data_IF_081380283186
#
_entry.id   IF_081380283186
#
_cell.length_a   1.000
_cell.length_b   1.000
_cell.length_c   1.000
_cell.angle_alpha   90.00
_cell.angle_beta   90.00
_cell.angle_gamma   90.00
#
_symmetry.space_group_name_H-M   'P 1'
#
loop_
_entity.id
_entity.type
_entity.pdbx_description
1 polymer ?
#
# COMPACT_ATOMS: atom_id res chain seq x y z
N UNK A 1 -1.60 13.88 -77.37
CA UNK A 1 -2.54 14.02 -75.91
C UNK A 1 -2.09 15.59 -75.98
N UNK A 2 -2.76 16.47 -76.32
CA UNK A 2 -3.22 18.06 -76.30
C UNK A 2 -2.49 18.74 -74.51
N UNK A 3 -1.52 20.15 -74.82
CA UNK A 3 -0.89 20.12 -74.33
C UNK A 3 -2.55 21.67 -72.57
N UNK A 4 -3.76 20.75 -73.36
CA UNK A 4 -4.76 21.79 -72.61
C UNK A 4 -4.88 20.31 -71.29
N UNK A 5 -4.95 19.20 -72.08
CA UNK A 5 -5.84 18.17 -71.23
C UNK A 5 -4.51 17.65 -70.19
N UNK A 6 -3.51 17.92 -70.55
CA UNK A 6 -2.37 18.21 -69.37
C UNK A 6 -2.52 19.08 -68.63
N UNK A 7 -2.81 20.28 -68.90
CA UNK A 7 -3.20 21.51 -67.70
C UNK A 7 -4.43 21.54 -67.12
N UNK A 8 -5.57 20.70 -67.73
CA UNK A 8 -6.72 20.13 -67.27
C UNK A 8 -6.71 19.07 -66.23
N UNK A 9 -5.87 17.68 -66.32
CA UNK A 9 -5.23 16.81 -65.08
C UNK A 9 -4.69 16.94 -64.30
N UNK A 10 -3.98 18.14 -64.47
CA UNK A 10 -2.61 18.63 -63.43
C UNK A 10 -3.95 19.35 -62.72
N UNK A 11 -4.64 20.45 -62.66
CA UNK A 11 -5.59 21.50 -61.82
C UNK A 11 -6.44 20.40 -61.36
N UNK A 12 -7.07 18.83 -61.89
CA UNK A 12 -7.82 17.77 -61.05
C UNK A 12 -7.04 17.61 -60.28
N UNK A 13 -5.82 16.63 -60.69
CA UNK A 13 -5.02 15.98 -59.36
C UNK A 13 -4.96 17.10 -57.99
N UNK A 14 -4.53 18.55 -58.38
CA UNK A 14 -4.46 19.57 -57.68
C UNK A 14 -5.43 19.63 -56.51
N UNK A 15 -6.66 19.46 -56.66
CA UNK A 15 -7.84 19.63 -56.45
C UNK A 15 -8.35 18.57 -55.14
N UNK A 16 -7.65 17.28 -56.01
CA UNK A 16 -7.79 16.04 -55.27
C UNK A 16 -6.87 16.09 -54.10
N UNK A 17 -5.99 16.41 -53.69
CA UNK A 17 -4.59 16.39 -52.84
C UNK A 17 -5.59 17.21 -51.84
N UNK A 18 -6.21 18.76 -52.58
CA UNK A 18 -6.50 19.64 -51.56
C UNK A 18 -7.88 18.65 -50.65
N UNK A 19 -8.35 18.56 -51.58
CA UNK A 19 -9.94 17.67 -50.90
C UNK A 19 -9.09 16.89 -49.90
N UNK A 20 -8.36 15.54 -50.38
CA UNK A 20 -7.87 14.91 -49.11
C UNK A 20 -7.43 15.54 -47.92
N UNK A 21 -6.88 16.37 -48.31
CA UNK A 21 -6.09 16.78 -47.07
C UNK A 21 -7.03 18.09 -46.19
N UNK A 22 -8.09 18.62 -46.46
CA UNK A 22 -9.24 19.20 -45.86
C UNK A 22 -10.10 17.68 -45.45
N UNK A 23 -10.00 16.77 -45.60
CA UNK A 23 -11.15 15.62 -45.30
C UNK A 23 -10.22 15.32 -43.96
N UNK A 24 -8.67 14.65 -44.20
CA UNK A 24 -7.97 14.21 -42.91
C UNK A 24 -8.30 15.31 -41.88
N UNK A 25 -7.95 16.78 -42.15
CA UNK A 25 -8.25 17.84 -41.17
C UNK A 25 -9.57 17.72 -40.72
N UNK A 26 -10.30 17.61 -40.94
CA UNK A 26 -11.73 17.84 -40.46
C UNK A 26 -12.00 16.18 -39.60
N UNK A 27 -11.58 15.23 -40.34
CA UNK A 27 -11.55 13.96 -39.25
C UNK A 27 -10.40 14.14 -37.95
N UNK A 28 -9.58 14.90 -37.90
CA UNK A 28 -8.83 15.04 -36.93
C UNK A 28 -9.85 16.17 -36.07
N UNK A 29 -9.72 16.59 -36.07
CA UNK A 29 -10.90 17.80 -35.68
C UNK A 29 -12.23 17.17 -35.12
N UNK A 30 -12.79 16.46 -35.76
CA UNK A 30 -14.11 15.69 -34.91
C UNK A 30 -13.61 14.63 -34.04
N UNK A 31 -12.36 13.89 -34.41
CA UNK A 31 -12.09 12.78 -33.17
C UNK A 31 -11.23 13.43 -31.79
N UNK A 32 -10.82 14.67 -32.09
CA UNK A 32 -10.92 15.82 -31.24
C UNK A 32 -12.26 16.09 -30.08
N UNK A 33 -13.37 16.49 -30.74
CA UNK A 33 -14.57 16.64 -30.77
C UNK A 33 -14.95 15.03 -29.81
N UNK A 34 -15.31 13.99 -29.94
CA UNK A 34 -15.50 12.94 -29.46
C UNK A 34 -14.76 12.64 -28.12
N UNK A 35 -13.22 12.65 -27.47
CA UNK A 35 -12.67 12.70 -26.47
C UNK A 35 -12.68 14.10 -25.38
N UNK A 36 -13.22 14.94 -25.70
CA UNK A 36 -13.20 16.31 -25.06
C UNK A 36 -14.47 16.37 -24.68
N UNK A 37 -14.63 16.65 -23.13
CA UNK A 37 -15.94 16.95 -22.48
C UNK A 37 -16.91 17.83 -23.39
N UNK A 38 -18.39 17.63 -23.78
CA UNK A 38 -19.35 18.31 -24.07
C UNK A 38 -18.93 19.02 -24.99
N UNK A 39 -18.10 17.62 -26.08
CA UNK A 39 -17.62 18.11 -27.64
C UNK A 39 -18.08 17.10 -28.59
N UNK A 40 -19.18 16.23 -28.11
CA UNK A 40 -19.90 15.34 -29.08
C UNK A 40 -21.03 16.02 -29.58
N UNK A 41 -21.06 16.32 -30.96
CA UNK A 41 -22.05 17.17 -31.53
C UNK A 41 -21.54 18.24 -31.84
N UNK A 42 -20.92 19.05 -31.42
CA UNK A 42 -20.40 20.37 -31.88
C UNK A 42 -19.65 20.32 -33.33
N UNK A 43 -20.17 21.55 -33.79
CA UNK A 43 -19.65 21.42 -35.02
C UNK A 43 -19.09 22.51 -35.68
N UNK A 44 -18.77 23.15 -34.65
CA UNK A 44 -18.30 24.40 -34.86
C UNK A 44 -16.41 23.93 -33.91
N UNK A 45 -15.87 23.97 -35.00
CA UNK A 45 -14.26 23.46 -35.26
C UNK A 45 -13.00 24.71 -34.17
N UNK A 46 -13.75 26.06 -34.20
CA UNK A 46 -12.80 26.64 -32.79
C UNK A 46 -13.38 26.61 -31.48
N UNK A 47 -14.39 25.92 -31.52
CA UNK A 47 -15.06 26.09 -30.03
C UNK A 47 -14.22 24.42 -30.18
N UNK A 48 -14.38 23.33 -31.14
CA UNK A 48 -13.95 21.93 -30.77
C UNK A 48 -12.37 22.15 -29.90
N UNK A 49 -11.49 23.00 -30.56
CA UNK A 49 -10.32 23.61 -30.84
C UNK A 49 -9.68 24.33 -29.19
N UNK A 50 -10.14 24.80 -29.22
CA UNK A 50 -10.42 25.94 -27.44
C UNK A 50 -11.06 25.17 -26.74
N UNK A 51 -11.60 23.76 -26.43
CA UNK A 51 -11.99 23.10 -25.64
C UNK A 51 -10.99 21.97 -25.94
N UNK A 52 -10.37 21.79 -26.49
CA UNK A 52 -9.40 20.81 -26.52
C UNK A 52 -8.04 21.15 -25.58
N UNK A 53 -7.93 22.34 -26.04
CA UNK A 53 -6.57 23.12 -25.15
C UNK A 53 -6.90 22.81 -24.00
N UNK A 54 -8.44 23.45 -23.45
CA UNK A 54 -8.23 23.99 -22.00
C UNK A 54 -8.47 22.58 -21.25
N UNK A 55 -8.97 21.64 -22.11
CA UNK A 55 -9.21 20.21 -21.39
C UNK A 55 -7.45 19.23 -21.19
N UNK A 56 -6.73 19.86 -21.92
CA UNK A 56 -5.42 18.95 -22.26
C UNK A 56 -4.52 19.99 -20.52
N UNK A 57 -4.99 21.50 -20.60
CA UNK A 57 -4.58 21.83 -19.17
C UNK A 57 -5.47 21.18 -17.93
N UNK A 58 -6.21 21.33 -18.01
CA UNK A 58 -6.91 20.55 -16.71
C UNK A 58 -6.62 19.23 -16.61
N UNK A 59 -6.46 18.51 -17.49
CA UNK A 59 -5.61 16.75 -17.61
C UNK A 59 -4.13 17.39 -16.91
N UNK A 60 -3.55 18.18 -17.23
CA UNK A 60 -1.93 18.03 -16.45
C UNK A 60 -1.94 18.40 -15.01
N UNK A 61 -3.12 19.67 -14.58
CA UNK A 61 -3.35 19.78 -13.42
C UNK A 61 -3.74 18.84 -12.49
N UNK A 62 -5.29 18.18 -13.25
CA UNK A 62 -5.63 16.89 -12.57
C UNK A 62 -4.75 15.91 -12.34
N UNK A 63 -3.77 15.35 -13.39
CA UNK A 63 -2.43 14.17 -13.22
C UNK A 63 -1.41 15.06 -12.11
N UNK A 64 -1.37 16.50 -11.64
CA UNK A 64 -0.33 17.26 -10.68
C UNK A 64 -0.50 16.59 -9.69
N UNK A 65 -2.31 16.98 -9.44
CA UNK A 65 -3.03 16.77 -8.12
C UNK A 65 -3.29 15.43 -7.65
N UNK A 66 -3.43 14.69 -8.82
CA UNK A 66 -3.65 12.84 -8.42
C UNK A 66 -1.57 12.51 -7.32
N UNK A 67 -1.04 12.71 -8.59
CA UNK A 67 0.56 12.38 -8.05
C UNK A 67 0.79 13.37 -6.49
N UNK A 68 0.42 14.26 -6.13
CA UNK A 68 0.03 14.99 -5.39
C UNK A 68 -0.36 14.45 -3.35
N UNK A 69 -1.58 13.68 -3.96
CA UNK A 69 -2.38 13.45 -3.57
C UNK A 69 -2.05 11.89 -3.21
N UNK A 70 -1.97 10.94 -4.18
CA UNK A 70 -1.08 10.12 -3.89
C UNK A 70 -0.03 9.71 -3.28
N UNK A 71 1.09 10.49 -3.36
CA UNK A 71 2.14 10.79 -2.55
C UNK A 71 1.82 10.90 -1.14
N UNK A 72 0.95 11.97 -0.81
CA UNK A 72 0.76 12.04 0.53
C UNK A 72 0.13 11.23 1.07
N UNK A 73 -0.89 10.34 0.70
CA UNK A 73 -1.83 9.07 1.02
C UNK A 73 -0.88 7.76 1.67
N UNK A 74 0.34 7.78 0.39
CA UNK A 74 1.70 6.96 0.59
C UNK A 74 2.43 7.21 1.79
N UNK A 75 2.70 8.51 2.12
CA UNK A 75 3.32 9.09 3.67
C UNK A 75 2.78 8.70 4.44
N UNK A 76 1.66 9.21 4.51
CA UNK A 76 0.59 8.74 5.57
C UNK A 76 0.24 7.01 6.02
N UNK A 77 0.28 6.21 4.88
CA UNK A 77 0.14 4.70 5.55
C UNK A 77 1.20 4.40 6.15
N UNK A 78 2.72 4.70 4.80
CA UNK A 78 3.77 4.44 5.42
C UNK A 78 4.29 4.75 6.95
N UNK A 79 3.82 5.92 7.73
CA UNK A 79 3.75 6.30 9.02
C UNK A 79 3.27 5.07 9.92
N UNK A 80 1.60 5.33 9.46
CA UNK A 80 0.64 4.37 10.40
C UNK A 80 1.08 3.01 10.06
N UNK A 81 1.74 2.38 8.97
CA UNK A 81 2.24 0.98 9.49
C UNK A 81 3.54 0.46 10.33
N UNK A 82 4.49 2.00 9.66
CA UNK A 82 5.47 2.08 11.02
C UNK A 82 4.97 2.14 12.40
N UNK A 83 4.10 3.16 12.93
CA UNK A 83 3.49 2.89 14.25
C UNK A 83 2.88 1.85 14.83
N UNK A 84 2.18 0.91 13.97
CA UNK A 84 1.67 -0.26 14.26
C UNK A 84 2.90 -1.43 14.31
N UNK A 85 3.88 -1.25 13.54
CA UNK A 85 5.02 -2.37 13.48
C UNK A 85 5.85 -2.06 14.83
N UNK A 86 5.90 -1.12 15.89
CA UNK A 86 6.49 -0.44 16.77
C UNK A 86 5.34 -1.04 18.07
N UNK A 87 4.35 -0.63 17.70
CA UNK A 87 3.36 -1.43 18.85
C UNK A 87 3.45 -2.76 18.77
N UNK A 88 3.37 -3.27 18.21
CA UNK A 88 3.70 -4.66 17.37
C UNK A 88 4.90 -5.09 18.53
N UNK A 89 6.16 -4.54 18.20
CA UNK A 89 7.46 -5.14 18.76
C UNK A 89 7.14 -4.52 19.60
N UNK A 90 6.45 -3.75 20.86
CA UNK A 90 6.56 -3.34 22.39
C UNK A 90 5.36 -4.31 23.12
N UNK A 91 4.59 -4.59 22.18
CA UNK A 91 3.62 -5.78 22.74
C UNK A 91 4.27 -7.35 22.85
N UNK A 92 4.74 -7.71 21.24
CA UNK A 92 5.55 -8.92 21.44
C UNK A 92 6.71 -8.72 22.91
N UNK A 93 7.63 -7.75 23.11
CA UNK A 93 8.63 -7.81 24.12
C UNK A 93 8.44 -7.67 25.83
N UNK A 94 7.12 -6.97 25.91
CA UNK A 94 6.22 -7.55 27.27
C UNK A 94 5.48 -8.98 27.28
N UNK A 95 5.39 -9.18 26.01
CA UNK A 95 4.80 -10.86 26.31
C UNK A 95 6.10 -11.77 26.86
N UNK A 96 7.28 -11.30 26.08
CA UNK A 96 8.41 -12.04 26.24
C UNK A 96 9.05 -12.40 27.69
N UNK A 97 8.36 -10.87 28.44
CA UNK A 97 9.35 -10.63 29.81
C UNK A 97 8.24 -11.60 30.59
N UNK A 98 6.84 -11.02 30.32
CA UNK A 98 5.78 -11.83 31.39
C UNK A 98 6.29 -13.44 31.06
N UNK A 99 6.57 -14.00 30.24
CA UNK A 99 6.93 -15.57 29.83
C UNK A 99 8.36 -15.71 30.72
N UNK A 100 8.97 -15.72 30.37
CA UNK A 100 10.40 -15.31 31.48
C UNK A 100 9.81 -15.04 32.45
N UNK A 101 9.37 -14.31 33.02
CA UNK A 101 8.82 -14.00 34.52
C UNK A 101 8.44 -15.41 35.39
N UNK A 102 7.50 -15.54 33.95
CA UNK A 102 6.51 -16.76 34.81
C UNK A 102 7.34 -18.04 34.99
N UNK A 103 8.02 -18.56 33.79
CA UNK A 103 9.16 -19.93 34.07
C UNK A 103 10.06 -19.59 35.15
N UNK A 104 10.46 -18.25 35.52
CA UNK A 104 11.46 -17.98 36.61
C UNK A 104 10.63 -18.42 38.01
N UNK A 105 9.85 -17.54 38.25
CA UNK A 105 8.71 -18.20 39.44
C UNK A 105 8.05 -19.78 39.49
N UNK A 106 7.79 -20.53 38.27
CA UNK A 106 7.63 -21.45 38.13
C UNK A 106 8.49 -22.74 38.84
N UNK A 107 10.14 -22.27 38.41
CA UNK A 107 11.46 -22.90 39.05
C UNK A 107 11.39 -22.64 40.46
N UNK A 108 11.46 -21.76 40.49
CA UNK A 108 11.40 -21.02 42.26
C UNK A 108 10.35 -22.12 43.02
N UNK A 109 8.94 -21.64 42.57
CA UNK A 109 8.65 -23.00 43.18
C UNK A 109 8.67 -24.29 42.82
N UNK A 110 9.34 -25.04 41.71
CA UNK A 110 9.60 -26.25 42.00
C UNK A 110 11.16 -26.19 43.19
N UNK A 111 11.87 -25.34 43.19
CA UNK A 111 12.66 -25.36 43.54
C UNK A 111 12.55 -25.60 45.21
N UNK A 112 11.34 -25.27 45.56
CA UNK A 112 10.99 -24.99 46.65
C UNK A 112 9.73 -26.10 47.58
N UNK A 113 9.31 -26.71 46.45
CA UNK A 113 8.41 -27.44 46.46
C UNK A 113 9.24 -29.12 46.54
N UNK A 114 10.47 -28.94 45.97
CA UNK A 114 11.57 -30.02 45.86
C UNK A 114 12.34 -30.09 47.57
N UNK A 115 12.29 -29.01 47.92
CA UNK A 115 13.65 -28.78 49.24
C UNK A 115 12.54 -29.10 50.48
N UNK A 116 11.21 -28.70 50.24
CA UNK A 116 9.90 -29.21 51.22
C UNK A 116 9.67 -30.30 51.30
N UNK A 117 9.72 -31.32 50.11
CA UNK A 117 9.95 -32.89 49.77
C UNK A 117 10.93 -33.53 50.95
N UNK A 118 12.17 -33.14 50.73
CA UNK A 118 13.28 -33.28 51.12
C UNK A 118 13.57 -33.17 52.71
N UNK A 119 13.09 -31.78 53.38
CA UNK A 119 12.95 -31.92 54.89
C UNK A 119 11.83 -32.61 55.36
N UNK A 120 10.80 -32.65 54.85
CA UNK A 120 9.59 -33.32 55.10
C UNK A 120 10.17 -35.17 55.22
N UNK A 121 10.80 -35.55 54.33
CA UNK A 121 11.74 -36.83 54.41
C UNK A 121 12.80 -37.39 55.51
N UNK A 122 13.60 -35.97 55.89
CA UNK A 122 14.47 -36.53 56.98
C UNK A 122 13.97 -35.90 57.82
N UNK A 123 12.78 -35.03 58.26
CA UNK A 123 11.85 -34.91 59.42
C UNK A 123 11.30 -36.03 60.28
N UNK A 124 10.85 -37.05 59.19
CA UNK A 124 10.11 -38.42 59.48
C UNK A 124 11.12 -39.81 60.03
N UNK A 125 12.25 -39.32 60.02
CA UNK A 125 13.45 -40.43 60.37
C UNK A 125 13.68 -40.48 61.37
N UNK A 126 13.40 -39.77 62.43
CA UNK A 126 13.92 -39.25 63.74
C UNK A 126 12.60 -39.44 64.89
N UNK A 127 12.17 -40.23 64.59
CA UNK A 127 11.37 -41.25 65.71
C UNK A 127 11.99 -42.27 66.26
N UNK A 128 12.91 -43.02 67.23
CA UNK A 128 13.03 -44.21 68.11
C UNK A 128 14.29 -44.03 68.73
N UNK A 129 14.24 -44.20 69.50
CA UNK A 129 15.06 -44.41 70.84
C UNK A 129 16.18 -42.94 71.34
N UNK A 130 15.72 -42.86 72.71
CA UNK A 130 16.63 -43.47 73.24
C UNK A 130 15.58 -42.97 75.12
N UNK A 131 15.17 -43.82 76.03
CA UNK A 131 14.58 -44.08 76.87
C UNK A 131 14.61 -44.83 77.89
N UNK A 132 15.84 -45.64 78.05
CA UNK A 132 15.92 -46.20 79.63
C UNK A 132 17.37 -46.13 80.04
N UNK A 133 18.25 -45.43 80.73
CA UNK A 133 19.17 -45.92 81.81
C UNK A 133 18.84 -45.72 83.19
N UNK A 134 19.03 -47.07 83.79
CA UNK A 134 18.97 -46.88 85.12
C UNK A 134 19.36 -48.46 85.76
N UNK A 135 20.78 -48.19 86.23
CA UNK A 135 21.25 -49.31 86.67
C UNK A 135 22.26 -48.88 88.19
N UNK A 136 21.73 -49.73 89.61
CA UNK A 136 22.46 -49.57 90.42
C UNK A 136 21.00 -50.86 91.36
N UNK A 137 21.92 -51.72 91.52
CA UNK A 137 22.25 -52.49 92.67
C UNK A 137 21.56 -53.24 93.57
#
# INVERSE_FOLDING_TARGET
MGSDEWTRQRKDNHKEVERRRRGNINEGINELGRIVPNGSGEKAKGAILSRAVQYIHHLKENEARNIEKWTLEKLLMDQAMGDLQAQLEEMRRMWDEERMGRQRAEAELEGLKGGKKRASEEGDGKEDGDGKKQRTE
#
